data_IF_116603808641
#
_entry.id   IF_116603808641
#
_cell.length_a   1.000
_cell.length_b   1.000
_cell.length_c   1.000
_cell.angle_alpha   90.00
_cell.angle_beta   90.00
_cell.angle_gamma   90.00
#
_symmetry.space_group_name_H-M   'P 1'
#
loop_
_entity.id
_entity.type
_entity.pdbx_description
1 polymer ?
#
# COMPACT_ATOMS: atom_id res chain seq x y z
N UNK A 1 -1.78 -23.64 -15.82
CA UNK A 1 -1.61 -22.68 -16.91
C UNK A 1 -2.51 -22.91 -18.64
N UNK A 2 -1.56 -23.63 -19.16
CA UNK A 2 -1.87 -24.10 -20.20
C UNK A 2 -3.45 -24.78 -20.20
N UNK A 3 -3.24 -25.58 -19.30
CA UNK A 3 -5.50 -26.49 -19.41
C UNK A 3 -6.07 -25.56 -19.16
N UNK A 4 -6.15 -24.08 -18.45
CA UNK A 4 -7.06 -22.91 -17.92
C UNK A 4 -7.47 -22.62 -19.68
N UNK A 5 -6.19 -22.11 -20.48
CA UNK A 5 -6.52 -21.15 -21.77
C UNK A 5 -6.88 -22.73 -22.77
N UNK A 6 -6.78 -23.58 -22.83
CA UNK A 6 -7.49 -24.59 -23.68
C UNK A 6 -8.70 -24.69 -23.29
N UNK A 7 -9.27 -24.40 -22.43
CA UNK A 7 -11.00 -25.08 -22.09
C UNK A 7 -11.04 -23.50 -22.00
N UNK A 8 -10.79 -22.38 -22.18
CA UNK A 8 -10.77 -21.41 -22.61
C UNK A 8 -11.25 -21.03 -23.99
N UNK A 9 -10.26 -21.62 -24.95
CA UNK A 9 -10.11 -21.64 -26.37
C UNK A 9 -11.35 -22.52 -26.49
N UNK A 10 -11.75 -23.87 -26.70
CA UNK A 10 -12.66 -24.38 -26.56
C UNK A 10 -14.18 -23.86 -26.22
N UNK A 11 -14.48 -23.26 -25.76
CA UNK A 11 -15.43 -22.79 -25.05
C UNK A 11 -15.62 -21.65 -26.12
N UNK A 12 -14.87 -20.67 -26.16
CA UNK A 12 -14.58 -19.50 -26.91
C UNK A 12 -14.83 -19.71 -28.74
N UNK A 13 -14.12 -20.70 -29.09
CA UNK A 13 -14.40 -21.08 -30.04
C UNK A 13 -15.89 -21.59 -30.73
N UNK A 14 -16.10 -22.59 -30.03
CA UNK A 14 -17.59 -22.53 -30.19
C UNK A 14 -18.62 -22.02 -30.23
N UNK A 15 -18.07 -21.00 -28.99
CA UNK A 15 -19.46 -19.76 -28.89
C UNK A 15 -19.01 -18.85 -30.16
N UNK A 16 -18.53 -18.55 -30.74
CA UNK A 16 -17.84 -17.53 -31.56
C UNK A 16 -17.98 -17.94 -33.08
N UNK A 17 -17.98 -19.59 -33.37
CA UNK A 17 -18.88 -20.26 -34.47
C UNK A 17 -20.09 -20.00 -34.37
N UNK A 18 -20.95 -20.70 -33.19
CA UNK A 18 -22.09 -20.40 -33.04
C UNK A 18 -22.76 -19.00 -33.70
N UNK A 19 -22.10 -17.52 -33.42
CA UNK A 19 -22.85 -16.42 -33.32
C UNK A 19 -21.88 -15.97 -34.73
N UNK A 20 -21.30 -16.54 -36.08
CA UNK A 20 -21.28 -16.52 -37.09
C UNK A 20 -19.89 -15.47 -37.56
N UNK A 21 -18.76 -15.96 -36.47
CA UNK A 21 -17.68 -14.98 -36.52
C UNK A 21 -16.91 -15.80 -37.17
N UNK A 22 -15.77 -15.19 -38.05
CA UNK A 22 -14.78 -15.33 -38.67
C UNK A 22 -13.71 -16.17 -38.32
N UNK A 23 -12.51 -17.57 -38.72
CA UNK A 23 -11.91 -18.03 -38.31
C UNK A 23 -10.93 -16.57 -37.99
N UNK A 24 -10.57 -15.47 -38.65
CA UNK A 24 -9.56 -14.77 -38.59
C UNK A 24 -9.53 -13.68 -37.69
N UNK A 25 -10.92 -13.39 -37.34
CA UNK A 25 -11.31 -12.85 -35.75
C UNK A 25 -11.10 -13.76 -34.45
N UNK A 26 -11.72 -14.96 -34.50
CA UNK A 26 -11.70 -16.00 -33.55
C UNK A 26 -9.95 -15.82 -33.29
N UNK A 27 -9.04 -15.96 -34.22
CA UNK A 27 -7.80 -16.45 -33.87
C UNK A 27 -7.26 -15.15 -32.83
N UNK A 28 -7.42 -13.75 -33.83
CA UNK A 28 -7.08 -12.17 -33.15
C UNK A 28 -7.55 -12.57 -31.67
N UNK A 29 -8.44 -13.21 -31.43
CA UNK A 29 -9.52 -13.18 -29.92
C UNK A 29 -8.18 -13.65 -29.23
N UNK A 30 -8.39 -14.92 -29.89
CA UNK A 30 -7.10 -16.37 -28.69
C UNK A 30 -6.23 -15.88 -28.41
N UNK A 31 -5.16 -15.42 -29.72
CA UNK A 31 -3.73 -14.49 -29.16
C UNK A 31 -4.01 -13.67 -28.77
N UNK A 32 -4.76 -12.20 -28.44
CA UNK A 32 -4.68 -11.61 -27.26
C UNK A 32 -5.12 -11.82 -25.84
N UNK A 33 -6.18 -12.97 -25.75
CA UNK A 33 -6.19 -13.46 -25.17
C UNK A 33 -5.70 -14.69 -24.00
N UNK A 34 -4.70 -15.31 -24.43
CA UNK A 34 -3.66 -15.93 -24.19
C UNK A 34 -2.78 -15.89 -23.24
N UNK A 35 -1.89 -14.29 -23.57
CA UNK A 35 -0.69 -14.17 -22.30
C UNK A 35 -2.16 -13.83 -20.86
N UNK A 36 -2.71 -13.50 -21.42
CA UNK A 36 -3.68 -12.99 -19.97
C UNK A 36 -4.59 -14.07 -19.44
N UNK A 37 -4.65 -15.11 -19.66
CA UNK A 37 -5.06 -16.02 -19.26
C UNK A 37 -4.44 -16.84 -18.68
N UNK A 38 -3.30 -17.17 -19.45
CA UNK A 38 -1.52 -17.79 -18.72
C UNK A 38 -1.15 -16.97 -17.89
N UNK A 39 -1.54 -15.74 -17.13
CA UNK A 39 -0.97 -15.11 -16.19
C UNK A 39 -2.20 -14.91 -15.29
N UNK A 40 -3.06 -15.71 -15.53
CA UNK A 40 -4.42 -15.46 -14.36
C UNK A 40 -4.94 -14.23 -14.60
N UNK A 41 -4.95 -13.02 -15.60
CA UNK A 41 -5.41 -12.07 -15.61
C UNK A 41 -6.81 -11.86 -16.50
N UNK A 42 -8.23 -11.10 -16.41
CA UNK A 42 -9.11 -11.36 -16.65
C UNK A 42 -8.70 -10.79 -17.85
N UNK A 43 -9.77 -11.61 -19.50
CA UNK A 43 -9.43 -11.22 -20.83
C UNK A 43 -10.45 -10.07 -20.71
N UNK A 44 -9.60 -8.52 -21.36
CA UNK A 44 -11.05 -7.11 -21.53
C UNK A 44 -10.77 -6.61 -22.96
N UNK A 45 -11.58 -7.12 -23.73
CA UNK A 45 -11.46 -6.62 -25.30
C UNK A 45 -11.64 -5.08 -25.39
N UNK A 46 -12.40 -4.42 -24.85
CA UNK A 46 -13.14 -2.82 -25.47
C UNK A 46 -13.71 -2.83 -23.98
N UNK A 47 -13.86 -1.41 -24.11
CA UNK A 47 -15.09 -0.74 -22.64
C UNK A 47 -16.36 -1.64 -22.49
N UNK A 48 -16.86 -2.06 -23.71
CA UNK A 48 -18.04 -2.90 -23.19
C UNK A 48 -17.95 -3.67 -22.55
N UNK A 49 -17.29 -4.64 -23.00
CA UNK A 49 -16.34 -5.89 -21.97
C UNK A 49 -16.20 -5.54 -20.64
N UNK A 50 -15.54 -4.55 -20.45
CA UNK A 50 -15.04 -4.19 -19.31
C UNK A 50 -16.64 -3.97 -18.17
N UNK A 51 -17.68 -3.09 -18.68
CA UNK A 51 -18.81 -2.68 -18.45
C UNK A 51 -19.33 -3.75 -17.72
N UNK A 52 -19.60 -5.32 -18.71
CA UNK A 52 -20.28 -6.22 -18.31
C UNK A 52 -19.14 -6.69 -16.84
N UNK A 53 -18.39 -6.81 -17.25
CA UNK A 53 -17.46 -7.41 -16.43
C UNK A 53 -17.46 -6.92 -14.59
N UNK A 54 -17.27 -5.58 -14.57
CA UNK A 54 -17.62 -4.50 -13.30
C UNK A 54 -19.11 -4.77 -13.19
N UNK A 55 -19.95 -4.88 -13.73
CA UNK A 55 -21.44 -4.41 -13.66
C UNK A 55 -22.23 -3.25 -13.90
N UNK A 56 -21.19 -2.17 -14.65
CA UNK A 56 -21.47 -0.94 -14.81
C UNK A 56 -21.54 -0.67 -16.26
N UNK A 57 -22.64 0.78 -16.49
CA UNK A 57 -22.68 0.96 -17.62
C UNK A 57 -21.91 1.44 -18.78
N UNK A 58 -21.69 1.15 -19.53
CA UNK A 58 -20.47 1.83 -20.74
C UNK A 58 -20.69 3.22 -20.64
N UNK A 59 -21.69 3.61 -20.54
CA UNK A 59 -21.91 5.31 -20.66
C UNK A 59 -21.02 6.30 -19.35
N UNK A 60 -20.98 5.41 -18.00
CA UNK A 60 -20.41 5.26 -16.97
C UNK A 60 -18.56 4.88 -16.85
N UNK A 61 -18.40 4.25 -17.44
CA UNK A 61 -16.86 3.99 -17.62
C UNK A 61 -16.47 4.82 -18.41
N UNK A 62 -17.12 5.22 -19.47
CA UNK A 62 -16.60 6.60 -20.86
C UNK A 62 -16.41 7.49 -19.65
N UNK A 63 -17.81 7.88 -19.06
CA UNK A 63 -17.66 9.24 -18.85
C UNK A 63 -16.19 9.33 -16.87
N UNK A 64 -16.46 8.50 -16.52
CA UNK A 64 -15.48 8.21 -14.98
C UNK A 64 -13.73 8.19 -15.96
N UNK A 65 -13.85 7.76 -16.58
CA UNK A 65 -12.34 7.59 -17.60
C UNK A 65 -12.00 8.96 -18.06
N UNK A 66 -12.80 9.89 -18.97
CA UNK A 66 -12.66 10.99 -19.80
C UNK A 66 -12.41 12.22 -18.67
N UNK A 67 -13.18 11.72 -17.61
CA UNK A 67 -13.78 13.17 -16.73
C UNK A 67 -13.91 13.03 -15.21
N UNK A 68 -12.50 12.64 -15.23
CA UNK A 68 -12.10 12.04 -13.78
C UNK A 68 -12.12 12.74 -12.77
N UNK A 69 -11.78 13.95 -12.72
CA UNK A 69 -11.98 14.99 -11.61
C UNK A 69 -13.60 14.66 -10.77
N UNK A 70 -14.76 14.56 -11.80
CA UNK A 70 -15.83 14.94 -11.50
C UNK A 70 -16.08 13.28 -10.30
N UNK A 71 -15.32 12.47 -10.80
CA UNK A 71 -15.10 10.90 -10.30
C UNK A 71 -14.85 10.63 -8.95
N UNK A 72 -14.08 11.90 -8.04
CA UNK A 72 -13.30 11.47 -6.89
C UNK A 72 -13.75 12.88 -5.77
N UNK A 73 -14.15 12.27 -4.71
CA UNK A 73 -14.29 13.83 -3.65
C UNK A 73 -12.97 14.37 -2.98
N UNK A 74 -12.06 15.24 -2.88
CA UNK A 74 -11.13 15.98 -2.65
C UNK A 74 -11.92 16.82 -1.75
N UNK A 75 -10.52 16.24 0.00
CA UNK A 75 -10.85 16.91 0.98
C UNK A 75 -9.33 17.26 1.68
N UNK A 76 -9.10 18.22 2.95
CA UNK A 76 -7.86 18.22 3.27
C UNK A 76 -7.84 17.47 4.64
N UNK A 77 -6.84 17.11 4.88
CA UNK A 77 -6.14 16.20 5.92
C UNK A 77 -4.79 16.87 7.10
N UNK A 78 -5.48 17.27 8.07
CA UNK A 78 -4.22 17.95 9.08
C UNK A 78 -2.83 16.85 9.01
N UNK A 79 -1.93 17.24 9.09
CA UNK A 79 -0.74 16.36 9.24
C UNK A 79 -0.29 16.81 10.41
N UNK A 80 0.75 16.00 11.13
CA UNK A 80 1.36 16.32 12.35
C UNK A 80 2.48 17.61 12.02
N UNK A 81 2.81 18.04 11.32
CA UNK A 81 3.17 19.03 11.43
C UNK A 81 2.81 20.32 10.99
N UNK A 82 1.58 20.16 11.03
CA UNK A 82 0.37 21.47 10.61
C UNK A 82 0.33 21.71 9.59
N UNK A 83 0.78 20.94 8.57
CA UNK A 83 0.23 21.37 6.90
C UNK A 83 -0.61 20.63 6.63
N UNK A 84 -1.24 20.49 5.36
CA UNK A 84 -2.61 19.46 4.60
C UNK A 84 -1.83 18.63 3.93
N UNK A 85 -2.38 17.79 3.82
CA UNK A 85 -2.52 16.69 2.95
C UNK A 85 -4.30 16.70 2.02
N UNK A 86 -4.08 16.88 0.87
CA UNK A 86 -5.08 16.40 0.16
C UNK A 86 -5.28 15.34 -0.55
N UNK A 87 -6.43 14.45 0.28
CA UNK A 87 -7.28 13.21 -0.31
C UNK A 87 -7.77 13.61 -1.41
N UNK A 88 -8.07 12.53 -2.16
CA UNK A 88 -9.33 12.52 -3.50
C UNK A 88 -9.12 10.86 -3.53
N UNK A 89 -10.49 10.90 -2.71
CA UNK A 89 -11.04 9.37 -2.70
C UNK A 89 -12.33 9.07 -4.04
N UNK A 90 -11.84 7.80 -4.29
CA UNK A 90 -13.04 7.73 -5.77
C UNK A 90 -14.59 8.03 -5.38
N UNK A 91 -15.44 8.16 -5.90
CA UNK A 91 -16.68 8.30 -5.46
C UNK A 91 -17.16 6.50 -5.58
N UNK A 92 -18.37 6.12 -4.74
CA UNK A 92 -18.73 4.89 -4.78
C UNK A 92 -18.93 4.09 -5.64
N UNK A 93 -19.50 4.20 -7.00
CA UNK A 93 -18.93 3.29 -7.78
C UNK A 93 -17.88 3.19 -8.52
N UNK A 94 -17.17 4.13 -8.93
CA UNK A 94 -15.90 4.25 -9.04
C UNK A 94 -14.77 3.53 -8.49
N UNK A 95 -15.12 3.19 -6.90
CA UNK A 95 -14.52 3.02 -5.78
C UNK A 95 -14.57 1.34 -6.25
N UNK A 96 -15.78 1.04 -6.82
CA UNK A 96 -16.52 -0.60 -6.80
C UNK A 96 -15.30 -1.31 -7.93
N UNK A 97 -15.38 -0.54 -9.18
CA UNK A 97 -14.36 -0.57 -10.02
C UNK A 97 -13.19 -0.97 -10.06
N UNK A 98 -12.59 -0.18 -9.25
CA UNK A 98 -11.23 0.42 -8.41
C UNK A 98 -11.20 -0.86 -7.89
N UNK A 99 -11.51 -1.01 -7.05
CA UNK A 99 -11.69 -2.42 -5.82
C UNK A 99 -11.90 -3.63 -7.02
N UNK A 100 -12.80 -4.11 -7.71
CA UNK A 100 -12.46 -4.84 -8.94
C UNK A 100 -11.42 -4.66 -9.66
N UNK A 101 -10.08 -3.71 -10.35
CA UNK A 101 -9.33 -3.96 -10.88
C UNK A 101 -8.09 -3.98 -10.11
N UNK A 102 -8.08 -3.83 -8.40
CA UNK A 102 -7.41 -4.05 -7.18
C UNK A 102 -7.50 -5.65 -7.58
N UNK A 103 -8.63 -6.35 -7.50
CA UNK A 103 -8.48 -7.85 -6.79
C UNK A 103 -8.40 -9.05 -7.86
N UNK A 104 -8.59 -8.41 -9.13
CA UNK A 104 -8.89 -9.26 -10.51
C UNK A 104 -7.54 -9.04 -11.11
N UNK A 105 -7.20 -8.20 -10.99
CA UNK A 105 -5.56 -7.57 -11.88
C UNK A 105 -4.30 -7.23 -11.35
N UNK A 106 -4.69 -6.33 -10.26
CA UNK A 106 -3.26 -6.00 -9.59
C UNK A 106 -2.82 -7.14 -8.49
N UNK A 107 -3.62 -7.33 -7.69
CA UNK A 107 -2.50 -8.40 -6.99
C UNK A 107 -2.71 -10.04 -7.49
N UNK A 108 -3.06 -10.20 -8.49
CA UNK A 108 -2.19 -11.11 -9.42
C UNK A 108 -0.80 -11.00 -9.69
N UNK A 109 -0.53 -9.52 -9.96
CA UNK A 109 0.91 -8.98 -10.22
C UNK A 109 2.13 -8.98 -9.02
N UNK A 110 2.92 -9.68 -9.51
CA UNK A 110 4.25 -9.49 -8.55
C UNK A 110 4.67 -8.17 -8.16
N UNK A 111 4.91 -8.46 -6.85
CA UNK A 111 5.51 -7.12 -6.13
C UNK A 111 7.00 -7.64 -5.45
N UNK A 112 7.62 -6.39 -5.39
CA UNK A 112 9.47 -7.38 -4.34
C UNK A 112 8.62 -7.58 -2.73
N UNK A 113 10.08 -8.66 -2.81
CA UNK A 113 9.65 -9.10 -1.41
C UNK A 113 9.93 -8.09 -0.23
N UNK A 114 11.10 -6.92 -0.76
CA UNK A 114 11.19 -6.01 0.25
C UNK A 114 9.95 -5.04 0.49
N UNK A 115 9.01 -4.78 -0.32
CA UNK A 115 8.15 -3.75 -0.17
C UNK A 115 7.01 -4.30 0.84
N UNK A 116 6.91 -4.05 1.53
CA UNK A 116 6.13 -4.01 3.12
C UNK A 116 4.72 -3.67 3.15
N UNK A 117 5.16 -2.34 2.78
CA UNK A 117 3.42 -1.48 2.55
C UNK A 117 3.06 -1.67 1.37
N UNK A 118 1.28 -1.46 1.80
CA UNK A 118 0.58 -1.81 1.09
C UNK A 118 0.17 -3.56 0.56
N UNK A 119 0.75 -4.28 0.78
CA UNK A 119 1.02 -5.72 0.64
C UNK A 119 -0.27 -6.32 1.37
N UNK A 120 -1.09 -7.26 1.04
CA UNK A 120 -2.04 -8.41 1.72
C UNK A 120 -0.99 -9.04 2.90
N UNK A 121 -1.45 -8.66 3.82
CA UNK A 121 -0.84 -10.08 5.23
C UNK A 121 0.69 -8.98 5.41
N UNK A 122 1.37 -8.34 4.65
CA UNK A 122 2.01 -7.56 5.38
C UNK A 122 1.88 -6.33 6.30
N UNK A 123 2.72 -6.17 7.15
CA UNK A 123 2.31 -5.07 8.14
C UNK A 123 3.59 -4.19 8.21
N UNK A 124 3.29 -3.09 9.19
CA UNK A 124 4.53 -1.98 9.16
C UNK A 124 5.48 -3.00 10.32
N UNK A 125 5.13 -3.89 11.10
CA UNK A 125 6.42 -4.88 11.58
C UNK A 125 7.23 -4.99 10.78
N UNK A 126 6.93 -5.61 9.86
CA UNK A 126 7.83 -6.32 8.89
C UNK A 126 8.71 -5.30 7.92
N UNK A 127 8.19 -3.90 7.73
CA UNK A 127 9.35 -3.02 7.73
C UNK A 127 10.13 -2.88 8.52
N UNK A 128 10.01 -3.26 10.06
CA UNK A 128 10.90 -2.76 11.07
C UNK A 128 11.20 -3.74 11.79
N UNK A 129 11.27 -5.14 11.78
CA UNK A 129 11.59 -5.73 12.53
C UNK A 129 13.30 -6.43 11.99
N UNK A 130 13.71 -6.40 10.55
CA UNK A 130 14.68 -6.56 10.48
C UNK A 130 15.77 -5.83 10.42
N UNK A 131 15.39 -4.68 10.92
CA UNK A 131 16.74 -3.89 11.05
C UNK A 131 17.03 -3.36 12.60
N UNK A 132 16.57 -4.38 13.29
CA UNK A 132 17.29 -4.27 15.26
C UNK A 132 18.31 -4.80 15.44
N UNK A 133 19.00 -4.07 16.32
CA UNK A 133 20.24 -4.48 17.00
C UNK A 133 21.18 -4.07 16.00
N UNK A 134 21.29 -2.95 15.14
CA UNK A 134 21.93 -2.09 14.13
C UNK A 134 23.19 -1.58 14.35
N UNK A 135 24.41 -0.89 13.97
CA UNK A 135 25.51 -0.32 14.20
C UNK A 135 24.80 1.15 13.39
N UNK A 136 24.27 1.16 12.47
CA UNK A 136 23.60 1.95 11.90
C UNK A 136 22.10 2.07 11.57
N UNK A 137 21.14 2.80 11.18
CA UNK A 137 20.12 2.74 10.37
C UNK A 137 19.67 3.83 9.41
N UNK A 138 19.78 4.15 8.40
CA UNK A 138 19.11 5.02 7.82
C UNK A 138 17.60 4.83 6.92
N UNK A 139 16.93 6.12 7.33
CA UNK A 139 16.00 5.86 6.59
C UNK A 139 15.60 7.46 5.36
N UNK A 140 14.94 6.97 4.29
CA UNK A 140 15.06 8.25 3.55
C UNK A 140 13.34 8.00 2.71
N UNK A 141 13.11 8.90 2.31
CA UNK A 141 11.54 9.18 2.41
C UNK A 141 11.40 9.77 0.40
N UNK A 142 10.38 9.17 -0.23
CA UNK A 142 10.54 9.75 -1.79
C UNK A 142 9.28 10.94 -1.33
N UNK A 143 9.79 12.16 -1.95
CA UNK A 143 8.57 13.24 -2.48
C UNK A 143 7.73 13.26 -3.10
N UNK A 144 6.58 13.89 -2.57
CA UNK A 144 4.94 14.01 -3.10
C UNK A 144 4.98 12.60 -4.22
N UNK A 145 5.15 11.40 -3.28
CA UNK A 145 5.10 10.28 -3.96
C UNK A 145 4.39 9.54 -5.07
N UNK A 146 2.62 9.68 -4.72
CA UNK A 146 2.06 9.76 -5.24
C UNK A 146 1.36 10.46 -6.44
N UNK A 147 2.07 11.71 -6.42
CA UNK A 147 1.23 12.73 -7.28
C UNK A 147 2.60 12.78 -8.08
N UNK A 148 3.58 12.25 -8.08
CA UNK A 148 5.11 12.34 -8.66
C UNK A 148 4.98 11.01 -9.80
N UNK A 149 4.36 10.13 -9.56
CA UNK A 149 3.94 9.14 -11.02
C UNK A 149 3.23 9.49 -11.93
N UNK A 150 3.71 9.68 -13.16
CA UNK A 150 3.26 10.36 -14.36
C UNK A 150 2.08 9.45 -14.75
N UNK A 151 1.37 9.12 -15.58
CA UNK A 151 0.76 8.92 -16.12
C UNK A 151 1.05 7.50 -17.25
N UNK A 152 2.15 8.22 -17.94
CA UNK A 152 2.79 7.38 -18.90
C UNK A 152 3.17 5.58 -18.21
N UNK A 153 3.67 5.82 -16.81
CA UNK A 153 4.12 4.86 -16.15
C UNK A 153 3.23 3.77 -15.57
N UNK A 154 1.97 4.29 -15.53
CA UNK A 154 0.74 3.37 -15.04
C UNK A 154 0.07 2.44 -16.30
N UNK A 155 0.16 3.48 -17.28
CA UNK A 155 -0.10 3.23 -18.73
C UNK A 155 1.02 2.00 -19.21
N UNK A 156 1.87 2.11 -19.32
CA UNK A 156 2.99 1.15 -19.59
C UNK A 156 3.02 0.06 -18.89
N UNK A 157 2.40 -0.35 -17.69
CA UNK A 157 2.15 -1.00 -16.54
C UNK A 157 1.60 -2.00 -17.28
N UNK A 158 0.23 -1.49 -17.83
CA UNK A 158 -1.23 -2.06 -17.85
C UNK A 158 -0.55 -3.11 -19.06
N UNK A 159 -0.11 -2.35 -20.31
CA UNK A 159 0.51 -2.69 -21.23
C UNK A 159 1.17 -3.91 -21.21
N UNK A 160 2.77 -4.06 -20.13
CA UNK A 160 3.25 -4.67 -20.32
C UNK A 160 2.58 -6.49 -19.45
N UNK A 161 1.31 -5.68 -18.56
CA UNK A 161 0.63 -6.75 -18.08
C UNK A 161 -0.02 -7.91 -19.52
N UNK A 162 -0.34 -7.04 -20.94
CA UNK A 162 -0.11 -8.04 -21.37
C UNK A 162 -1.84 -7.16 -22.30
N UNK A 163 -2.64 -5.96 -21.92
CA UNK A 163 -3.78 -5.64 -22.12
C UNK A 163 -3.06 -4.24 -23.43
N UNK A 164 -4.26 -4.63 -24.34
CA UNK A 164 -4.21 -3.59 -25.37
C UNK A 164 -3.76 -2.22 -25.23
N UNK A 165 -3.62 -1.54 -26.28
CA UNK A 165 -3.10 0.09 -26.02
C UNK A 165 -4.63 0.93 -24.99
N UNK A 166 -5.51 0.21 -25.78
CA UNK A 166 -6.98 1.21 -25.75
C UNK A 166 -7.56 0.67 -24.21
N UNK A 167 -7.35 -0.76 -24.02
CA UNK A 167 -8.12 -1.38 -22.34
C UNK A 167 -6.95 -0.90 -21.68
N UNK A 168 -5.48 -0.54 -22.04
CA UNK A 168 -4.72 -0.07 -20.86
C UNK A 168 -4.86 1.29 -20.48
N UNK A 169 -5.13 2.31 -21.12
CA UNK A 169 -5.74 3.72 -21.13
C UNK A 169 -6.73 3.46 -20.31
N UNK A 170 -7.66 2.89 -20.70
CA UNK A 170 -9.21 2.53 -20.29
C UNK A 170 -9.09 2.47 -18.77
N UNK A 171 -7.84 1.22 -18.31
CA UNK A 171 -7.61 0.93 -17.00
C UNK A 171 -6.68 1.98 -16.44
N UNK A 172 -5.77 3.05 -16.98
CA UNK A 172 -5.10 3.85 -16.41
C UNK A 172 -5.79 5.20 -15.98
N UNK A 173 -6.83 5.80 -17.08
CA UNK A 173 -7.88 6.75 -16.42
C UNK A 173 -8.58 6.55 -15.45
N UNK A 174 -9.16 5.35 -15.59
CA UNK A 174 -10.16 4.67 -14.27
C UNK A 174 -9.25 4.49 -13.07
N UNK A 175 -8.05 4.19 -12.77
CA UNK A 175 -6.71 4.64 -11.75
C UNK A 175 -6.74 5.91 -11.28
N UNK A 176 -6.32 6.72 -12.23
CA UNK A 176 -5.74 8.00 -12.23
C UNK A 176 -6.17 9.35 -12.09
N UNK A 177 -5.42 10.20 -11.44
CA UNK A 177 -6.12 11.82 -11.10
C UNK A 177 -5.57 12.33 -11.81
N UNK A 178 -6.33 12.98 -12.81
CA UNK A 178 -5.17 14.79 -13.12
C UNK A 178 -3.66 14.44 -13.38
N UNK A 179 -3.05 14.66 -12.24
CA UNK A 179 -1.58 14.93 -12.08
C UNK A 179 -0.83 13.53 -11.19
N UNK A 180 -1.59 12.74 -11.04
CA UNK A 180 -1.06 11.70 -9.94
C UNK A 180 -1.87 10.29 -9.90
N UNK A 181 -1.30 9.29 -9.17
CA UNK A 181 -2.42 8.60 -8.69
C UNK A 181 -2.65 8.76 -7.25
N UNK A 182 -4.60 8.95 -7.23
CA UNK A 182 -5.33 9.79 -6.12
C UNK A 182 -4.67 9.22 -4.49
N UNK A 183 -4.16 9.91 -3.78
CA UNK A 183 -4.29 9.55 -2.50
C UNK A 183 -5.69 8.97 -1.95
N UNK A 184 -6.18 8.25 -1.55
CA UNK A 184 -7.58 7.91 -1.42
C UNK A 184 -8.08 6.60 -2.14
N UNK A 185 -7.39 6.44 -3.38
CA UNK A 185 -8.02 5.31 -4.48
C UNK A 185 -7.21 3.99 -4.04
N UNK A 186 -8.03 3.04 -3.71
CA UNK A 186 -7.84 1.70 -3.33
C UNK A 186 -6.69 1.08 -4.34
N UNK A 187 -6.55 1.40 -6.04
CA UNK A 187 -5.61 1.03 -6.45
C UNK A 187 -4.15 1.63 -6.52
N UNK A 188 -3.96 2.80 -5.67
CA UNK A 188 -2.99 3.62 -5.80
C UNK A 188 -1.77 2.85 -5.30
N UNK A 189 -2.46 2.34 -4.04
CA UNK A 189 -0.86 1.81 -3.13
C UNK A 189 -0.57 0.71 -3.73
N UNK A 190 -1.04 -0.11 -4.37
CA UNK A 190 -0.80 -1.51 -4.96
C UNK A 190 0.04 -1.16 -6.22
N UNK A 191 -0.40 0.11 -7.17
CA UNK A 191 0.19 0.52 -8.62
C UNK A 191 1.50 0.33 -8.41
N UNK A 192 1.47 1.54 -7.11
CA UNK A 192 2.87 1.92 -6.92
C UNK A 192 4.19 1.11 -6.54
N UNK A 193 3.48 -0.16 -5.92
CA UNK A 193 4.43 -1.38 -5.45
C UNK A 193 4.50 -2.34 -6.92
N UNK A 194 3.59 -2.16 -7.92
CA UNK A 194 4.39 -3.19 -9.16
C UNK A 194 5.35 -2.20 -10.06
N UNK A 195 4.82 -0.84 -9.52
CA UNK A 195 6.03 0.12 -10.92
C UNK A 195 7.55 0.09 -10.17
N UNK A 196 7.44 -0.34 -8.89
CA UNK A 196 8.99 -0.04 -8.41
C UNK A 196 9.72 -1.25 -7.76
N UNK A 197 8.89 -1.99 -8.37
CA UNK A 197 9.47 -3.60 -8.39
C UNK A 197 10.82 -4.31 -8.70
N UNK A 198 11.25 -3.26 -10.30
CA UNK A 198 12.63 -3.06 -10.49
C UNK A 198 13.53 -2.39 -9.35
N UNK A 199 13.28 -1.06 -9.33
CA UNK A 199 13.56 -0.57 -8.22
C UNK A 199 13.99 -1.44 -7.33
N UNK A 200 13.13 -2.28 -6.26
CA UNK A 200 13.64 -2.55 -5.05
C UNK A 200 14.78 -3.74 -5.20
N UNK A 201 14.36 -4.47 -6.57
CA UNK A 201 15.67 -5.67 -7.27
C UNK A 201 16.74 -5.18 -7.50
N UNK A 202 16.85 -3.99 -7.79
CA UNK A 202 18.50 -3.64 -8.12
C UNK A 202 18.76 -2.49 -6.33
N UNK A 203 18.16 -2.05 -5.59
CA UNK A 203 18.30 -1.67 -4.56
C UNK A 203 18.92 -3.03 -3.18
N UNK A 204 18.09 -4.15 -3.78
CA UNK A 204 18.03 -5.38 -2.85
C UNK A 204 19.48 -6.06 -3.57
N UNK A 205 19.79 -6.12 -4.93
CA UNK A 205 21.14 -6.27 -5.13
C UNK A 205 22.54 -5.93 -4.30
N UNK A 206 22.44 -4.49 -4.75
CA UNK A 206 23.37 -3.47 -3.94
C UNK A 206 23.27 -3.90 -2.04
N UNK A 207 22.47 -4.25 -1.68
CA UNK A 207 22.31 -4.56 -0.03
C UNK A 207 22.82 -5.81 0.21
N UNK A 208 22.89 -6.54 -0.96
CA UNK A 208 23.23 -7.69 -1.00
C UNK A 208 24.63 -8.07 -0.77
N UNK A 209 25.42 -7.68 -1.45
CA UNK A 209 26.42 -7.16 -2.07
C UNK A 209 27.43 -6.14 -0.76
N UNK A 210 26.44 -5.65 -0.02
CA UNK A 210 27.09 -5.01 1.31
C UNK A 210 26.52 -5.23 2.55
N UNK A 211 26.29 -6.39 2.49
CA UNK A 211 26.10 -6.89 3.94
C UNK A 211 24.62 -5.90 4.64
N UNK A 212 24.15 -5.13 3.81
CA UNK A 212 23.19 -4.39 4.44
C UNK A 212 21.18 -5.03 4.30
N UNK A 213 20.60 -4.17 4.89
CA UNK A 213 19.05 -5.27 4.95
C UNK A 213 18.79 -3.63 4.60
N UNK A 214 17.32 -4.11 3.79
CA UNK A 214 16.61 -3.39 3.19
C UNK A 214 15.49 -3.64 3.28
N UNK A 215 14.36 -2.58 3.27
CA UNK A 215 12.88 -2.45 3.03
C UNK A 215 12.13 -1.51 2.97
N UNK A 216 11.05 -1.23 2.37
CA UNK A 216 10.23 -0.34 1.89
C UNK A 216 8.99 -0.18 2.51
N UNK A 217 8.69 1.02 3.08
CA UNK A 217 6.80 0.77 3.47
C UNK A 217 5.97 2.07 2.90
N UNK A 218 5.73 1.59 1.44
CA UNK A 218 5.04 2.99 0.87
C UNK A 218 6.29 4.02 -0.07
N UNK A 219 6.33 4.95 0.66
CA UNK A 219 7.76 6.24 0.45
C UNK A 219 8.55 5.97 1.18
N UNK A 220 8.34 5.42 2.80
CA UNK A 220 9.67 4.96 3.16
C UNK A 220 10.50 4.04 3.12
N UNK A 221 11.94 4.35 3.10
CA UNK A 221 13.09 3.29 2.60
C UNK A 221 13.53 3.05 4.13
N UNK A 222 13.80 1.93 4.34
CA UNK A 222 14.83 1.83 5.53
C UNK A 222 16.02 0.85 5.25
N UNK A 223 17.03 1.18 5.95
CA UNK A 223 18.40 0.57 5.26
C UNK A 223 19.17 0.11 7.05
N UNK A 224 19.65 -0.71 6.73
CA UNK A 224 20.68 -0.68 8.01
C UNK A 224 21.90 -1.77 7.56
N UNK A 225 23.04 -1.59 9.09
CA UNK A 225 24.01 -2.41 8.93
C UNK A 225 25.25 -1.54 8.29
N UNK A 226 26.44 -1.61 7.97
CA UNK A 226 27.51 -0.58 8.14
C UNK A 226 27.29 0.10 6.77
N UNK A 227 26.22 0.97 7.02
CA UNK A 227 25.95 2.28 5.79
C UNK A 227 27.27 2.74 5.42
N UNK A 228 27.45 2.93 4.34
CA UNK A 228 28.25 4.14 3.53
C UNK A 228 26.77 5.11 2.43
N UNK A 229 26.45 6.26 4.13
CA UNK A 229 25.38 6.67 3.17
C UNK A 229 26.03 7.84 1.68
N UNK A 230 26.83 8.01 1.05
CA UNK A 230 26.53 8.92 0.11
C UNK A 230 26.65 8.10 -1.06
N UNK A 231 27.64 6.87 -0.85
CA UNK A 231 27.14 5.81 -2.21
C UNK A 231 25.42 5.12 -2.27
N UNK A 232 25.53 5.43 -1.18
CA UNK A 232 23.46 4.51 -0.87
C UNK A 232 22.77 5.19 -1.71
N UNK A 233 22.94 6.61 -1.17
CA UNK A 233 21.98 8.21 -1.65
C UNK A 233 22.30 7.95 -3.07
N UNK A 234 23.33 7.75 -3.71
CA UNK A 234 23.51 8.21 -4.98
C UNK A 234 22.98 6.71 -5.71
N UNK A 235 22.92 5.71 -5.21
CA UNK A 235 22.08 4.67 -6.07
C UNK A 235 21.06 4.72 -5.95
N UNK A 236 20.25 5.24 -4.44
CA UNK A 236 18.59 5.50 -4.13
C UNK A 236 18.17 6.60 -5.61
N UNK A 237 19.00 7.59 -5.53
CA UNK A 237 18.75 8.83 -6.36
C UNK A 237 18.69 8.63 -7.96
N UNK A 238 19.39 7.27 -8.32
CA UNK A 238 19.87 7.02 -10.11
C UNK A 238 18.41 6.41 -10.26
N UNK A 239 17.85 5.03 -9.39
CA UNK A 239 16.93 3.95 -9.25
C UNK A 239 15.64 4.76 -9.56
N UNK A 240 15.31 6.23 -8.43
CA UNK A 240 14.45 6.69 -8.24
C UNK A 240 13.90 7.62 -9.69
N UNK A 241 15.02 7.98 -10.57
CA UNK A 241 15.07 9.31 -11.79
C UNK A 241 14.17 8.63 -12.12
N UNK A 242 14.51 6.92 -12.96
CA UNK A 242 14.59 6.32 -14.18
C UNK A 242 12.29 6.03 -13.98
N UNK A 243 11.68 6.37 -12.93
CA UNK A 243 10.60 6.28 -12.95
C UNK A 243 9.93 7.55 -12.35
N UNK A 244 11.06 8.68 -12.46
CA UNK A 244 10.26 10.29 -12.25
C UNK A 244 10.09 10.70 -10.85
N UNK A 245 10.61 9.30 -9.96
CA UNK A 245 10.30 9.84 -8.54
C UNK A 245 11.85 10.85 -8.39
N UNK A 246 11.80 11.21 -7.19
CA UNK A 246 12.62 11.77 -5.95
C UNK A 246 12.85 11.79 -4.55
N UNK A 247 13.72 12.04 -3.68
CA UNK A 247 14.24 11.66 -2.27
C UNK A 247 13.69 13.02 -1.93
N UNK A 248 13.44 12.94 -0.80
CA UNK A 248 12.98 13.99 0.01
C UNK A 248 14.39 14.65 1.03
N UNK A 249 14.92 15.73 0.87
CA UNK A 249 16.31 15.45 1.28
C UNK A 249 16.45 15.82 3.06
N UNK A 250 15.05 16.52 3.27
CA UNK A 250 14.76 16.98 4.65
C UNK A 250 14.33 15.84 5.07
N UNK A 251 14.49 14.73 4.73
CA UNK A 251 13.98 13.14 5.63
C UNK A 251 15.13 12.02 5.62
N UNK A 252 16.22 12.81 5.13
CA UNK A 252 17.10 11.69 4.73
C UNK A 252 17.99 11.80 6.06
N UNK A 253 17.86 10.78 7.15
CA UNK A 253 18.20 10.88 8.65
C UNK A 253 18.73 9.47 8.28
N UNK A 254 20.12 9.71 8.64
CA UNK A 254 20.99 8.89 9.30
C UNK A 254 21.49 8.47 11.04
N UNK A 255 20.92 6.92 11.93
CA UNK A 255 20.97 7.22 12.81
C UNK A 255 22.06 6.32 13.35
N UNK A 256 22.94 6.57 14.29
CA UNK A 256 23.81 5.43 14.49
C UNK A 256 23.63 4.67 15.99
N UNK A 257 24.04 3.65 16.78
CA UNK A 257 23.53 2.85 17.40
C UNK A 257 23.57 3.32 18.99
N UNK A 258 24.33 4.66 19.21
CA UNK A 258 24.33 5.30 20.37
C UNK A 258 22.85 6.54 20.11
N UNK A 259 22.33 6.56 19.36
CA UNK A 259 21.48 7.55 19.30
C UNK A 259 19.95 6.72 19.36
N UNK A 260 18.60 7.12 19.08
CA UNK A 260 17.44 6.26 19.26
C UNK A 260 17.47 6.20 17.47
N UNK A 261 17.24 5.14 17.50
CA UNK A 261 16.89 4.73 15.93
C UNK A 261 15.24 4.19 16.23
N UNK A 262 15.20 5.06 15.08
CA UNK A 262 13.64 5.02 14.42
C UNK A 262 13.08 4.56 13.22
N UNK A 263 12.25 4.06 12.32
CA UNK A 263 11.89 3.61 11.46
C UNK A 263 9.88 3.95 11.69
N UNK A 264 9.81 4.28 10.76
CA UNK A 264 8.24 5.28 10.61
C UNK A 264 7.63 5.36 11.87
N UNK A 265 8.50 5.66 12.67
CA UNK A 265 8.28 5.99 14.12
C UNK A 265 8.47 5.01 15.66
N UNK A 266 8.71 3.84 14.68
CA UNK A 266 9.28 2.89 15.51
C UNK A 266 10.78 2.63 16.26
N UNK A 267 10.87 2.31 17.32
CA UNK A 267 12.02 2.29 17.74
C UNK A 267 12.67 0.79 17.80
N UNK A 268 13.86 0.84 17.22
CA UNK A 268 14.79 -0.24 16.43
C UNK A 268 15.90 -0.83 17.24
N UNK A 269 16.32 0.57 18.06
CA UNK A 269 17.48 -0.04 18.70
C UNK A 269 18.25 -1.79 19.19
N UNK A 270 17.18 -2.53 19.84
CA UNK A 270 17.56 -3.81 20.90
C UNK A 270 16.29 -4.54 19.89
N UNK A 271 15.02 -4.19 19.88
CA UNK A 271 13.39 -4.45 19.90
C UNK A 271 12.92 -3.44 19.29
N UNK A 272 11.57 -3.79 18.43
CA UNK A 272 10.73 -3.18 18.16
C UNK A 272 9.78 -2.82 18.84
N UNK A 273 9.69 -1.42 19.30
CA UNK A 273 8.81 -0.79 20.14
C UNK A 273 8.48 0.00 19.99
N UNK A 274 7.41 1.02 20.38
CA UNK A 274 6.72 2.39 20.58
C UNK A 274 7.66 3.19 21.24
N UNK A 275 8.00 4.35 20.86
CA UNK A 275 8.70 5.59 21.38
C UNK A 275 8.25 5.68 22.63
N UNK A 276 9.24 5.59 24.10
CA UNK A 276 9.11 5.94 25.64
C UNK A 276 8.01 6.95 25.78
N UNK A 277 7.74 7.75 25.01
CA UNK A 277 6.62 8.85 25.47
C UNK A 277 5.42 8.18 25.47
N UNK A 278 5.30 7.46 24.31
CA UNK A 278 3.72 6.73 23.58
C UNK A 278 3.56 6.02 25.03
N UNK A 279 4.39 5.19 25.25
CA UNK A 279 3.87 4.35 26.29
C UNK A 279 3.86 5.01 27.68
N UNK A 280 4.30 5.96 28.04
CA UNK A 280 4.25 6.34 29.43
C UNK A 280 2.94 6.89 29.77
N UNK A 281 2.21 7.87 28.22
CA UNK A 281 0.96 8.61 27.82
C UNK A 281 0.48 7.06 28.48
N UNK A 282 0.69 6.12 27.99
CA UNK A 282 -0.48 4.35 28.40
C UNK A 282 -0.36 4.31 29.69
N UNK A 283 0.73 4.00 30.64
CA UNK A 283 1.06 3.76 31.59
C UNK A 283 0.51 4.85 32.71
N UNK A 284 0.32 6.23 32.41
CA UNK A 284 -0.78 7.29 33.00
C UNK A 284 -2.11 7.22 32.83
N UNK A 285 -2.41 6.94 31.82
CA UNK A 285 -3.62 6.45 31.41
C UNK A 285 -4.05 5.13 32.61
N UNK A 286 -3.70 4.01 32.73
CA UNK A 286 -3.33 2.73 33.00
C UNK A 286 -3.60 3.07 34.78
N UNK A 287 -2.78 4.09 34.69
CA UNK A 287 -2.59 4.37 36.25
C UNK A 287 -3.81 4.94 37.04
N UNK A 288 -4.09 5.95 36.34
CA UNK A 288 -5.38 6.45 37.08
C UNK A 288 -6.54 5.96 36.70
N UNK A 289 -7.02 4.17 35.59
CA UNK A 289 -7.96 3.72 35.32
C UNK A 289 -7.87 2.72 36.69
N UNK A 290 -6.86 2.55 36.93
CA UNK A 290 -6.49 1.31 37.85
C UNK A 290 -6.87 1.29 39.16
N UNK A 291 -6.76 2.88 39.72
CA UNK A 291 -6.54 3.95 41.11
C UNK A 291 -7.84 4.43 41.62
N UNK A 292 -8.40 5.13 40.37
CA UNK A 292 -9.67 5.98 40.69
C UNK A 292 -11.06 5.54 39.99
N UNK A 293 -11.08 4.10 38.99
CA UNK A 293 -11.69 3.69 38.19
C UNK A 293 -12.01 4.43 36.50
N UNK A 294 -12.24 4.07 35.87
CA UNK A 294 -12.93 4.33 34.27
C UNK A 294 -13.03 5.42 34.45
N UNK A 295 -14.71 5.39 34.84
CA UNK A 295 -15.51 7.19 35.11
C UNK A 295 -15.14 7.90 35.65
N UNK A 296 -14.00 7.89 36.53
CA UNK A 296 -13.01 9.14 36.93
C UNK A 296 -12.03 9.62 36.59
N UNK A 297 -11.77 8.71 35.98
CA UNK A 297 -10.70 8.82 34.86
C UNK A 297 -11.02 9.83 33.22
N UNK A 298 -12.19 9.25 32.96
CA UNK A 298 -12.90 9.88 31.52
C UNK A 298 -12.99 11.17 32.19
N UNK A 299 -13.94 11.20 33.27
CA UNK A 299 -14.36 12.85 33.36
C UNK A 299 -13.38 13.76 33.93
N UNK A 300 -12.04 13.16 34.32
CA UNK A 300 -11.01 14.22 34.89
C UNK A 300 -10.36 14.73 33.44
N UNK A 301 -10.12 13.98 32.37
CA UNK A 301 -9.91 13.88 31.32
C UNK A 301 -10.46 14.23 30.46
N UNK A 302 -11.84 15.04 30.71
CA UNK A 302 -12.48 15.13 29.56
C UNK A 302 -12.74 14.73 28.27
N UNK A 303 -12.82 13.23 28.92
CA UNK A 303 -12.73 12.43 27.14
C UNK A 303 -14.10 11.59 27.16
N UNK A 304 -14.53 12.28 25.80
CA UNK A 304 -15.83 11.86 25.28
C UNK A 304 -16.35 10.78 24.43
N UNK A 305 -14.77 10.16 23.98
CA UNK A 305 -15.21 9.04 23.45
C UNK A 305 -16.17 7.87 24.12
N UNK A 306 -16.84 7.82 23.40
CA UNK A 306 -18.33 6.61 23.50
C UNK A 306 -17.03 5.41 23.70
N UNK A 307 -16.44 5.24 22.66
CA UNK A 307 -15.77 4.01 22.44
C UNK A 307 -14.22 4.34 23.42
N UNK A 308 -14.07 4.81 24.37
CA UNK A 308 -12.75 4.94 24.62
C UNK A 308 -11.90 4.17 25.15
N UNK A 309 -12.53 3.02 25.57
CA UNK A 309 -12.02 1.58 26.05
C UNK A 309 -11.58 1.08 24.94
N UNK A 310 -12.18 0.65 23.96
CA UNK A 310 -12.17 0.28 22.79
C UNK A 310 -10.89 0.71 21.99
N UNK A 311 -10.70 1.91 21.98
CA UNK A 311 -9.31 3.09 21.78
C UNK A 311 -8.33 2.66 22.28
N UNK A 312 -8.10 2.81 24.04
CA UNK A 312 -7.35 2.40 24.75
C UNK A 312 -6.46 0.90 24.66
N UNK A 313 -7.71 0.08 24.03
CA UNK A 313 -7.54 -1.55 24.28
C UNK A 313 -6.67 -2.15 22.38
N UNK A 314 -7.01 -1.08 21.75
CA UNK A 314 -6.53 -0.47 20.34
C UNK A 314 -5.04 -0.03 20.36
N UNK A 315 -4.96 0.83 20.90
CA UNK A 315 -3.34 1.17 21.20
C UNK A 315 -2.51 0.65 21.82
N UNK A 316 -3.10 -0.41 22.94
CA UNK A 316 -2.29 -1.46 23.61
C UNK A 316 -1.99 -2.41 22.49
N UNK A 317 -2.81 -2.94 21.90
CA UNK A 317 -2.64 -3.97 20.77
C UNK A 317 -1.61 -3.68 20.11
N UNK A 318 -1.69 -2.81 19.34
CA UNK A 318 -0.87 -1.88 18.79
C UNK A 318 0.82 -1.86 18.96
N UNK A 319 0.94 -1.95 20.32
CA UNK A 319 2.32 -1.82 21.15
C UNK A 319 2.70 -3.62 21.04
N UNK A 320 1.98 -4.68 21.19
CA UNK A 320 1.84 -5.89 21.45
C UNK A 320 1.98 -6.77 20.08
N UNK A 321 1.69 -5.68 19.29
CA UNK A 321 1.57 -6.43 17.79
C UNK A 321 3.57 -5.99 17.66
N UNK A 322 4.41 -4.66 17.69
CA UNK A 322 5.51 -4.86 17.43
C UNK A 322 6.45 -5.73 18.66
N UNK A 323 5.41 -5.62 19.87
CA UNK A 323 6.93 -6.58 20.81
C UNK A 323 5.36 -7.05 21.85
N UNK A 324 5.08 -8.33 21.08
CA UNK A 324 4.33 -9.71 21.62
C UNK A 324 4.71 -9.71 23.06
N UNK A 325 5.88 -9.93 23.56
CA UNK A 325 6.38 -10.83 24.62
C UNK A 325 6.54 -9.26 25.64
N UNK A 326 5.74 -8.38 25.77
CA UNK A 326 5.25 -6.92 26.38
C UNK A 326 4.76 -7.54 27.49
N UNK A 327 5.17 -8.37 28.61
CA UNK A 327 4.55 -8.21 30.34
C UNK A 327 3.16 -7.20 30.52
N UNK A 328 3.74 -6.00 30.64
CA UNK A 328 3.55 -5.26 31.44
C UNK A 328 2.09 -4.63 30.29
N UNK A 329 2.27 -4.60 28.81
CA UNK A 329 1.33 -4.54 28.44
C UNK A 329 -0.12 -5.24 27.95
N UNK A 330 0.43 -6.57 28.27
CA UNK A 330 -0.58 -8.13 28.46
C UNK A 330 -1.13 -7.96 29.62
N UNK A 331 -0.86 -7.60 30.49
CA UNK A 331 -1.46 -7.51 31.99
C UNK A 331 -2.44 -6.17 32.12
N UNK A 332 -1.93 -4.79 30.91
CA UNK A 332 -2.75 -3.71 30.85
C UNK A 332 -3.99 -4.12 29.62
N UNK A 333 -3.86 -5.08 28.88
CA UNK A 333 -4.96 -5.74 27.82
C UNK A 333 -5.98 -6.71 28.66
N UNK A 334 -5.22 -7.65 29.49
CA UNK A 334 -5.81 -8.42 30.27
C UNK A 334 -7.07 -7.36 31.13
N UNK A 335 -6.27 -6.45 32.21
CA UNK A 335 -7.58 -5.35 32.67
C UNK A 335 -8.80 -4.41 31.97
N UNK A 336 -8.30 -4.29 30.65
CA UNK A 336 -9.12 -3.87 30.13
C UNK A 336 -10.19 -4.42 29.68
N UNK A 337 -9.87 -5.86 29.15
CA UNK A 337 -10.73 -6.45 28.88
C UNK A 337 -11.72 -7.10 29.52
N UNK A 338 -11.03 -7.35 31.20
CA UNK A 338 -12.15 -7.40 31.71
C UNK A 338 -13.57 -6.26 32.60
N UNK A 339 -12.50 -5.32 32.47
CA UNK A 339 -13.10 -3.65 32.44
C UNK A 339 -14.73 -3.56 31.24
N UNK A 340 -14.38 -4.29 30.11
CA UNK A 340 -15.01 -4.18 28.43
C UNK A 340 -16.08 -5.11 28.61
N UNK A 341 -15.71 -6.12 29.25
CA UNK A 341 -17.28 -7.61 29.90
C UNK A 341 -17.64 -7.02 30.62
N UNK A 342 -17.71 -6.33 32.14
CA UNK A 342 -18.25 -6.25 32.99
C UNK A 342 -19.49 -4.60 32.91
N UNK A 343 -18.98 -4.14 31.50
CA UNK A 343 -19.88 -3.05 31.07
C UNK A 343 -21.14 -3.07 29.83
N UNK A 344 -20.54 -4.67 29.60
CA UNK A 344 -21.97 -4.85 28.93
C UNK A 344 -22.80 -6.25 29.84
#
# INVERSE_FOLDING_TARGET
MEKAFDKYKKQFVTKARKNGFSEDNINKCLDYSKPLITKDLPVIYNTTHLSQLVGYNLIYLRRAARFTKYFYRSFKVLKNDKTYRTISEPLPSLKEIQIWILKEILYKNKVSKYAKGYVPKRSIKDHVRYHTKESKVLTLDIKNFFDSIKIDYTLKMFIQMGYSKSVSNLLTQLCYLEKGLPQGAPTSPYITNVLLYEFDESIAKYCRQKELKYTRYADDLAFSGQIKKTELIKLVRSELRKIGLKLNNDKIILMKRNQRQTISGIVVNDKTQVPKYKRNSIRNEMFYIKKFGLNNHQKRTNQTRDNYLKHLIGKINYILMLNPKDKEFLDYKKYLYEQNKASR
#
